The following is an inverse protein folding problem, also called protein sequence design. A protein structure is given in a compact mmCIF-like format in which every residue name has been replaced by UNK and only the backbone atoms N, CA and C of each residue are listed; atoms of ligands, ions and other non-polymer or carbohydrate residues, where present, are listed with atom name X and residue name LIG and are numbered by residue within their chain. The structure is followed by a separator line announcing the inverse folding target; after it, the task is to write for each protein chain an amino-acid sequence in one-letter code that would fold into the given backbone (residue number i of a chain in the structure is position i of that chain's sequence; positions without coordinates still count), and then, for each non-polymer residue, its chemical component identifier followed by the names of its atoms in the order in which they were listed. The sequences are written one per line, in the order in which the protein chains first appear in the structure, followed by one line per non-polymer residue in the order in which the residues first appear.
data_IF_330434105531
#
_entry.id   IF_330434105531
#
_cell.length_a   1.000
_cell.length_b   1.000
_cell.length_c   1.000
_cell.angle_alpha   90.00
_cell.angle_beta   90.00
_cell.angle_gamma   90.00
#
_symmetry.space_group_name_H-M   'P 1'
#
loop_
_entity.id
_entity.type
_entity.pdbx_description
1 polymer ?
#
# COMPACT_ATOMS: atom_id res chain seq x y z
N UNK A 1 -6.99 -53.85 7.37
CA UNK A 1 -6.17 -52.76 8.17
C UNK A 1 -5.11 -51.92 7.33
N UNK A 2 -6.11 -51.13 6.54
CA UNK A 2 -7.27 -50.13 5.99
C UNK A 2 -7.05 -48.88 6.61
N UNK A 3 -6.19 -48.51 6.69
CA UNK A 3 -5.70 -46.90 7.42
C UNK A 3 -4.61 -46.11 6.40
N UNK A 4 -4.02 -46.04 5.28
CA UNK A 4 -3.27 -45.00 4.89
C UNK A 4 -4.08 -44.56 3.55
N UNK A 5 -5.23 -44.05 3.26
CA UNK A 5 -5.75 -43.32 1.84
C UNK A 5 -6.32 -42.57 2.03
N UNK A 6 -6.44 -41.63 3.13
CA UNK A 6 -7.81 -40.47 3.41
C UNK A 6 -7.13 -38.72 3.52
N UNK A 7 -5.79 -38.74 3.02
CA UNK A 7 -5.65 -37.12 3.13
C UNK A 7 -5.52 -36.46 1.38
N UNK A 8 -6.39 -37.08 0.55
CA UNK A 8 -6.71 -36.73 -0.71
C UNK A 8 -7.43 -35.84 -1.03
N UNK A 9 -8.33 -35.73 -0.13
CA UNK A 9 -9.66 -34.73 -0.47
C UNK A 9 -9.64 -33.77 0.37
N UNK A 10 -8.76 -32.60 0.31
CA UNK A 10 -9.32 -31.31 0.99
C UNK A 10 -8.74 -29.92 0.37
N UNK A 11 -8.84 -29.97 -1.02
CA UNK A 11 -8.56 -28.57 -1.71
C UNK A 11 -9.16 -28.67 -3.08
N UNK A 12 -10.59 -28.23 -2.90
CA UNK A 12 -11.30 -28.04 -4.31
C UNK A 12 -12.15 -26.74 -3.20
N UNK A 13 -11.54 -25.39 -4.03
CA UNK A 13 -12.08 -24.18 -3.59
C UNK A 13 -12.01 -23.32 -5.19
N UNK A 14 -12.41 -23.40 -5.77
CA UNK A 14 -13.35 -22.52 -6.74
C UNK A 14 -12.93 -20.88 -6.93
N UNK A 15 -12.70 -20.25 -7.92
CA UNK A 15 -12.45 -18.97 -7.81
C UNK A 15 -11.62 -17.99 -8.41
N UNK A 16 -11.90 -18.38 -10.04
CA UNK A 16 -10.67 -17.42 -10.86
C UNK A 16 -10.84 -17.55 -12.12
N UNK A 17 -11.94 -17.30 -13.03
CA UNK A 17 -12.70 -16.90 -14.08
C UNK A 17 -12.37 -15.71 -14.29
N UNK A 18 -12.01 -15.11 -15.28
CA UNK A 18 -12.39 -14.40 -16.43
C UNK A 18 -11.63 -13.04 -16.31
N UNK A 19 -10.74 -12.88 -17.83
CA UNK A 19 -10.20 -11.51 -18.32
C UNK A 19 -11.57 -10.78 -18.50
N UNK A 20 -11.49 -9.50 -18.46
CA UNK A 20 -11.70 -8.88 -20.01
C UNK A 20 -10.75 -8.00 -20.13
N UNK A 21 -10.67 -7.58 -21.78
CA UNK A 21 -10.55 -6.65 -22.38
C UNK A 21 -9.19 -5.45 -22.30
N UNK A 22 -8.55 -5.33 -23.36
CA UNK A 22 -7.57 -4.27 -23.72
C UNK A 22 -8.26 -2.94 -24.04
N UNK A 23 -8.02 -1.80 -22.93
CA UNK A 23 -7.89 0.12 -23.31
C UNK A 23 -6.44 0.22 -22.62
N UNK A 24 -5.39 0.20 -23.79
CA UNK A 24 -4.19 1.13 -23.48
C UNK A 24 -4.50 2.08 -22.56
N UNK A 25 -3.29 2.22 -21.30
CA UNK A 25 -2.60 3.98 -21.35
C UNK A 25 -1.69 3.93 -21.17
N UNK A 26 -0.43 4.20 -22.08
CA UNK A 26 0.89 4.72 -21.96
C UNK A 26 1.13 5.76 -21.18
N UNK A 27 1.09 6.06 -19.37
CA UNK A 27 2.26 6.00 -19.24
C UNK A 27 3.22 5.81 -17.87
N UNK A 28 4.10 5.33 -18.75
CA UNK A 28 5.53 5.71 -17.47
C UNK A 28 5.46 6.33 -16.71
N UNK A 29 5.90 5.35 -15.28
CA UNK A 29 6.40 5.77 -13.93
C UNK A 29 7.52 5.61 -13.94
N UNK A 30 8.60 6.85 -14.04
CA UNK A 30 9.80 6.88 -14.05
C UNK A 30 10.25 6.02 -12.55
N UNK A 31 10.93 5.05 -11.93
CA UNK A 31 11.43 4.72 -11.14
C UNK A 31 12.18 6.02 -10.08
N UNK A 32 10.94 6.50 -9.70
CA UNK A 32 11.50 7.35 -8.44
C UNK A 32 11.11 7.10 -7.61
N UNK A 33 12.17 7.23 -6.43
CA UNK A 33 12.61 6.07 -5.17
C UNK A 33 11.57 6.76 -3.93
N UNK A 34 10.34 7.02 -4.59
CA UNK A 34 9.53 7.74 -3.52
C UNK A 34 8.46 6.31 -3.35
N UNK A 35 8.34 4.72 -3.52
CA UNK A 35 7.18 4.57 -3.81
C UNK A 35 7.03 3.56 -2.00
N UNK A 36 8.23 3.27 -1.49
CA UNK A 36 8.11 3.09 -0.12
C UNK A 36 8.12 4.13 1.04
N UNK A 37 6.90 4.94 0.49
CA UNK A 37 6.19 6.16 1.27
C UNK A 37 4.77 6.03 1.47
N UNK A 38 4.23 4.98 0.31
CA UNK A 38 3.16 4.76 -0.26
C UNK A 38 2.58 3.82 0.45
N UNK A 39 1.07 3.99 1.24
CA UNK A 39 0.38 3.13 1.56
C UNK A 39 0.35 1.57 1.03
N UNK A 40 0.86 0.89 1.62
CA UNK A 40 0.42 -0.40 0.07
C UNK A 40 -0.70 -1.22 0.72
N UNK A 41 -1.76 -1.00 1.25
CA UNK A 41 -3.46 -0.86 1.37
C UNK A 41 -3.97 -0.83 0.52
N UNK A 42 -3.98 0.85 0.43
CA UNK A 42 -5.10 1.32 -0.24
C UNK A 42 -4.45 2.06 -1.69
N UNK A 43 -2.31 2.17 -1.79
CA UNK A 43 -2.02 3.04 -2.92
C UNK A 43 -2.72 4.47 -3.41
N UNK A 44 -3.44 4.88 -2.44
CA UNK A 44 -3.80 6.17 -2.81
C UNK A 44 -3.50 7.07 -1.74
N UNK A 45 -2.95 6.83 -0.46
CA UNK A 45 -2.04 7.82 0.22
C UNK A 45 -0.85 7.84 0.99
N UNK A 46 -0.34 7.81 1.77
CA UNK A 46 1.16 8.29 2.22
C UNK A 46 0.69 7.00 3.56
N UNK A 47 1.82 6.73 3.79
CA UNK A 47 2.05 6.14 5.27
C UNK A 47 2.42 7.19 6.35
N UNK A 48 1.41 7.33 7.06
CA UNK A 48 1.23 8.85 8.16
C UNK A 48 0.57 7.86 9.29
N UNK A 49 0.66 6.75 9.88
CA UNK A 49 0.05 6.03 10.75
C UNK A 49 1.64 4.81 11.03
N UNK A 50 1.79 4.63 12.36
CA UNK A 50 2.80 3.51 12.93
C UNK A 50 2.09 3.16 13.62
N UNK A 51 2.19 1.36 14.05
CA UNK A 51 1.54 0.84 14.82
C UNK A 51 2.16 0.23 16.30
N UNK A 52 2.16 0.52 17.36
CA UNK A 52 3.02 0.16 18.82
C UNK A 52 2.36 -1.41 18.97
N UNK A 53 3.38 -1.82 19.20
CA UNK A 53 4.96 -2.36 19.64
C UNK A 53 5.26 -2.73 17.90
N UNK A 54 4.94 -2.99 17.43
CA UNK A 54 5.31 -3.48 16.43
C UNK A 54 6.34 -2.97 14.88
N UNK A 55 6.10 -1.30 15.18
CA UNK A 55 6.41 -0.41 14.50
C UNK A 55 6.35 -0.44 12.65
N UNK A 56 4.83 -1.41 12.57
CA UNK A 56 4.87 -1.29 11.13
C UNK A 56 3.74 0.13 10.41
N UNK A 57 3.37 0.32 9.23
CA UNK A 57 3.03 1.73 9.14
C UNK A 57 1.35 1.56 7.95
N UNK A 58 0.83 2.42 7.85
CA UNK A 58 -0.20 2.51 7.05
C UNK A 58 -0.65 4.02 6.82
N UNK A 59 -1.05 4.10 5.79
CA UNK A 59 -2.18 5.51 5.99
C UNK A 59 -3.21 5.60 7.23
N UNK A 60 -3.76 6.22 7.67
CA UNK A 60 -4.44 6.61 8.87
C UNK A 60 -5.64 6.52 8.24
N UNK A 61 -6.45 6.30 7.67
CA UNK A 61 -7.66 5.71 7.22
C UNK A 61 -7.77 4.84 7.05
N UNK A 62 -6.53 3.90 6.60
CA UNK A 62 -7.07 2.24 6.58
C UNK A 62 -6.50 1.97 7.89
N UNK A 63 -5.94 2.30 8.76
CA UNK A 63 -5.52 1.58 9.67
C UNK A 63 -7.10 2.13 10.93
N UNK A 64 -7.56 3.86 10.95
CA UNK A 64 -9.11 3.62 11.61
C UNK A 64 -10.18 2.74 11.22
N UNK A 65 -10.29 2.32 9.96
CA UNK A 65 -11.36 1.53 9.51
C UNK A 65 -11.35 -0.06 9.65
N UNK A 66 -9.76 -0.46 10.00
CA UNK A 66 -9.27 -1.83 10.78
C UNK A 66 -9.83 -1.58 11.77
N UNK A 67 -9.63 -0.83 12.70
CA UNK A 67 -9.71 -0.84 14.24
C UNK A 67 -11.29 -0.77 14.59
N UNK A 68 -12.14 -0.57 13.73
CA UNK A 68 -13.44 -0.96 14.08
C UNK A 68 -13.68 -2.49 13.69
N UNK A 69 -13.44 -3.08 13.09
CA UNK A 69 -13.27 -4.47 12.82
C UNK A 69 -12.45 -5.25 13.45
N UNK A 70 -11.05 -5.23 13.37
CA UNK A 70 -10.36 -5.75 14.04
C UNK A 70 -9.06 -5.01 14.76
N UNK A 71 -8.43 -5.09 16.47
CA UNK A 71 -7.46 -4.12 16.67
C UNK A 71 -5.90 -4.85 16.36
N UNK A 72 -5.75 -5.44 15.40
CA UNK A 72 -4.46 -6.24 15.21
C UNK A 72 -3.35 -5.31 13.96
N UNK A 73 -1.90 -5.55 14.23
CA UNK A 73 -1.20 -5.27 13.10
C UNK A 73 -1.53 -5.71 11.43
N UNK A 74 -1.91 -4.97 10.29
CA UNK A 74 -2.40 -5.75 9.39
C UNK A 74 -0.91 -6.85 8.61
N UNK A 75 0.34 -6.43 9.21
CA UNK A 75 1.21 -7.69 8.47
C UNK A 75 1.64 -8.24 9.50
N UNK A 76 2.01 -7.89 10.98
CA UNK A 76 2.19 -9.06 12.29
C UNK A 76 1.31 -9.74 12.97
N UNK A 77 -0.07 -9.30 12.62
CA UNK A 77 -1.40 -9.77 13.35
C UNK A 77 -1.04 -9.39 15.06
N UNK A 78 0.04 -8.57 15.28
CA UNK A 78 0.21 -8.15 16.68
C UNK A 78 -1.36 -7.37 17.28
N UNK A 79 -1.26 -7.73 18.40
CA UNK A 79 -2.42 -6.52 19.08
C UNK A 79 -1.94 -4.97 18.78
N UNK A 80 -2.76 -4.03 18.74
CA UNK A 80 -1.78 -2.81 18.30
C UNK A 80 -2.53 -2.02 20.10
N UNK A 81 -1.32 -1.10 20.22
CA UNK A 81 -1.60 -0.85 21.67
C UNK A 81 -1.54 0.88 21.13
N UNK A 82 -1.13 1.22 20.63
CA UNK A 82 -0.89 2.83 20.29
C UNK A 82 -0.87 3.00 18.90
N UNK A 83 -1.27 4.23 18.25
CA UNK A 83 -1.12 4.36 16.66
C UNK A 83 -0.33 6.01 17.14
N UNK A 84 0.70 5.85 16.65
CA UNK A 84 1.28 7.26 16.24
C UNK A 84 1.19 8.16 15.06
N UNK A 85 0.77 9.31 14.45
CA UNK A 85 1.14 9.64 13.43
C UNK A 85 2.14 10.48 13.18
N UNK A 86 3.03 9.56 12.31
CA UNK A 86 4.49 10.30 11.02
C UNK A 86 4.30 11.10 11.11
N UNK A 87 4.75 12.35 11.80
CA UNK A 87 4.62 13.89 10.87
C UNK A 87 5.00 13.81 9.49
N UNK A 88 4.34 14.75 8.14
CA UNK A 88 4.85 14.71 7.41
C UNK A 88 6.21 14.92 7.32
N UNK A 89 6.98 14.57 7.04
CA UNK A 89 8.61 14.82 7.01
C UNK A 89 8.26 16.35 6.10
N UNK A 90 8.76 17.49 6.25
CA UNK A 90 8.62 18.47 5.78
C UNK A 90 10.01 18.42 4.26
N UNK A 91 9.01 17.74 3.13
CA UNK A 91 9.55 18.29 1.99
C UNK A 91 10.24 19.24 1.97
N UNK A 92 11.38 19.63 1.75
CA UNK A 92 12.27 20.99 1.81
C UNK A 92 11.44 21.22 0.20
N UNK A 93 11.42 22.87 0.35
CA UNK A 93 10.56 23.52 -1.02
C UNK A 93 11.27 22.81 -2.40
N UNK A 94 10.78 22.42 -3.31
CA UNK A 94 11.13 21.75 -4.54
C UNK A 94 11.87 23.09 -5.12
N UNK A 95 12.88 22.64 -5.26
CA UNK A 95 14.07 24.18 -5.80
C UNK A 95 13.31 24.55 -7.35
N UNK A 96 13.47 25.81 -7.18
CA UNK A 96 12.67 27.42 -7.91
C UNK A 96 12.83 26.51 -9.36
N UNK A 97 11.30 26.58 -9.97
CA UNK A 97 11.42 26.05 -11.25
C UNK A 97 12.32 26.85 -12.48
N UNK A 98 12.91 25.93 -13.58
CA UNK A 98 13.65 27.08 -14.10
C UNK A 98 12.98 28.31 -14.79
N UNK A 99 13.65 29.28 -15.04
CA UNK A 99 13.00 30.24 -16.06
C UNK A 99 12.57 29.39 -17.19
N UNK A 100 11.41 29.93 -17.53
CA UNK A 100 10.62 29.83 -19.05
C UNK A 100 11.65 30.71 -19.82
N UNK A 101 12.02 29.87 -21.15
CA UNK A 101 13.20 30.50 -22.07
C UNK A 101 11.81 30.79 -22.61
N UNK A 102 11.83 32.41 -23.03
CA UNK A 102 10.87 32.80 -23.56
C UNK A 102 10.56 32.64 -25.41
N UNK A 103 9.63 32.76 -26.18
CA UNK A 103 9.58 32.33 -27.35
C UNK A 103 11.12 33.50 -28.09
N UNK A 104 11.97 32.82 -28.63
CA UNK A 104 12.82 33.07 -29.69
C UNK A 104 11.63 33.59 -30.55
N UNK A 105 12.13 34.83 -31.05
CA UNK A 105 12.00 35.81 -32.11
C UNK A 105 12.75 35.77 -33.22
N UNK A 106 12.92 35.33 -34.38
CA UNK A 106 12.89 36.23 -35.63
C UNK A 106 12.43 35.56 -36.65
#
# INVERSE_FOLDING_TARGET
RQLIQLIKKSFTTEGGSSQPNSLGFCKQQSVDEDSDSVCTICYAAAKSAVFRPCGHESCRGCILLHLVHQRKCFYCKAPIVSVEANPPVEVPPAPPAPPAQGPMAD
#
